data_IF_471140574775
#
_entry.id   IF_471140574775
#
_cell.length_a   1.000
_cell.length_b   1.000
_cell.length_c   1.000
_cell.angle_alpha   90.00
_cell.angle_beta   90.00
_cell.angle_gamma   90.00
#
_symmetry.space_group_name_H-M   'P 1'
#
loop_
_entity.id
_entity.type
_entity.pdbx_description
1 polymer ?
#
# COMPACT_ATOMS: atom_id res chain seq x y z
N UNK A 1 -48.88 -15.75 8.98
CA UNK A 1 -48.68 -15.88 8.58
C UNK A 1 -48.71 -15.85 8.89
N UNK A 2 -48.61 -15.45 8.96
CA UNK A 2 -48.56 -14.91 8.81
C UNK A 2 -47.68 -15.31 9.03
N UNK A 3 -47.49 -15.05 9.88
CA UNK A 3 -47.13 -15.19 10.01
C UNK A 3 -46.29 -14.97 9.44
N UNK A 4 -45.83 -15.18 10.25
CA UNK A 4 -45.24 -14.85 9.99
C UNK A 4 -44.39 -15.29 9.92
N UNK A 5 -44.02 -15.10 9.61
CA UNK A 5 -43.30 -14.83 9.40
C UNK A 5 -42.23 -14.73 8.86
N UNK A 6 -42.81 -14.76 8.71
CA UNK A 6 -42.11 -14.53 8.01
C UNK A 6 -41.71 -14.04 7.46
N UNK A 7 -41.19 -15.01 7.24
CA UNK A 7 -40.64 -14.99 6.06
C UNK A 7 -40.54 -15.58 5.28
N UNK A 8 -42.04 -15.73 4.93
CA UNK A 8 -42.48 -15.97 3.84
C UNK A 8 -41.28 -15.56 2.64
N UNK A 9 -40.92 -15.98 1.73
CA UNK A 9 -40.21 -15.71 0.16
C UNK A 9 -40.97 -14.73 -0.54
N UNK A 10 -42.25 -14.87 -0.16
CA UNK A 10 -43.38 -14.62 -1.72
C UNK A 10 -43.53 -13.01 -1.11
N UNK A 11 -43.69 -12.60 0.44
CA UNK A 11 -43.71 -11.39 0.90
C UNK A 11 -41.90 -10.49 1.34
N UNK A 12 -40.91 -11.15 1.04
CA UNK A 12 -39.64 -11.22 1.47
C UNK A 12 -39.21 -9.66 0.64
N UNK A 13 -39.77 -9.33 -0.34
CA UNK A 13 -39.57 -8.19 -1.48
C UNK A 13 -40.67 -7.02 -1.17
N UNK A 14 -41.07 -6.82 0.20
CA UNK A 14 -41.92 -5.63 0.44
C UNK A 14 -40.50 -4.50 0.67
N UNK A 15 -41.49 -3.49 0.86
CA UNK A 15 -40.33 -2.52 1.03
C UNK A 15 -39.46 -2.27 2.04
N UNK A 16 -39.70 -3.00 3.38
CA UNK A 16 -38.83 -2.83 4.72
C UNK A 16 -37.57 -4.24 4.39
N UNK A 17 -37.90 -4.93 3.54
CA UNK A 17 -36.99 -5.51 3.12
C UNK A 17 -35.92 -5.35 1.56
N UNK A 18 -36.53 -4.28 1.24
CA UNK A 18 -35.28 -3.71 0.06
C UNK A 18 -35.02 -2.71 0.94
N UNK A 19 -35.08 -1.69 2.00
CA UNK A 19 -34.46 -0.77 2.85
C UNK A 19 -33.51 -1.32 3.50
N UNK A 20 -33.36 -3.05 3.87
CA UNK A 20 -33.09 -3.87 4.92
C UNK A 20 -31.42 -4.22 3.85
N UNK A 21 -32.10 -4.48 2.52
CA UNK A 21 -30.84 -4.90 1.47
C UNK A 21 -29.80 -3.29 1.37
N UNK A 22 -30.48 -2.18 1.14
CA UNK A 22 -29.70 -1.27 0.72
C UNK A 22 -28.49 -0.81 1.30
N UNK A 23 -29.36 -1.05 3.01
CA UNK A 23 -28.80 -1.06 4.65
C UNK A 23 -27.10 -1.80 4.31
N UNK A 24 -27.75 -3.27 3.75
CA UNK A 24 -26.68 -3.96 3.86
C UNK A 24 -25.48 -3.81 3.00
N UNK A 25 -26.26 -3.33 2.10
CA UNK A 25 -25.09 -2.75 0.92
C UNK A 25 -23.92 -1.76 1.34
N UNK A 26 -24.96 -0.59 1.93
CA UNK A 26 -23.67 0.25 2.66
C UNK A 26 -23.10 -0.06 3.24
N UNK A 27 -23.90 -1.05 4.41
CA UNK A 27 -22.23 -1.41 5.40
C UNK A 27 -21.64 -2.32 5.14
N UNK A 28 -21.75 -3.36 3.77
CA UNK A 28 -20.30 -3.69 3.31
C UNK A 28 -19.54 -2.85 2.58
N UNK A 29 -20.13 -1.83 1.88
CA UNK A 29 -18.90 -0.95 1.35
C UNK A 29 -18.17 -0.25 1.99
N UNK A 30 -19.00 -0.31 3.87
CA UNK A 30 -18.14 0.96 4.73
C UNK A 30 -17.14 -0.42 5.35
N UNK A 31 -17.18 -1.32 5.02
CA UNK A 31 -16.49 -2.70 5.56
C UNK A 31 -15.33 -2.30 4.56
N UNK A 32 -15.67 -2.99 3.23
CA UNK A 32 -14.70 -2.45 2.28
C UNK A 32 -13.87 -1.60 2.14
N UNK A 33 -13.89 -0.27 2.59
CA UNK A 33 -13.66 1.04 2.89
C UNK A 33 -12.37 0.54 4.08
N UNK A 34 -13.10 0.34 5.39
CA UNK A 34 -11.78 -0.32 6.07
C UNK A 34 -11.14 -1.38 5.91
N UNK A 35 -11.32 -2.05 5.27
CA UNK A 35 -10.34 -2.80 4.84
C UNK A 35 -9.18 -2.78 4.30
N UNK A 36 -9.80 -1.39 3.48
CA UNK A 36 -8.18 -0.42 2.70
C UNK A 36 -7.24 -0.19 3.70
N UNK A 37 -5.90 -0.64 3.56
CA UNK A 37 -4.81 -0.52 4.50
C UNK A 37 -3.87 0.36 3.37
N UNK A 38 -3.22 0.60 4.44
CA UNK A 38 -1.77 1.39 4.06
C UNK A 38 -0.67 0.51 4.86
N UNK A 39 0.00 -0.34 3.50
CA UNK A 39 0.66 -1.11 3.74
C UNK A 39 2.48 -0.34 3.57
N UNK A 40 2.66 -0.86 4.79
CA UNK A 40 4.58 -0.15 4.26
C UNK A 40 5.06 -1.77 4.06
N UNK A 41 6.20 -2.06 2.99
CA UNK A 41 6.85 -2.87 2.32
C UNK A 41 8.24 -2.41 2.55
N UNK A 42 9.53 -3.14 3.15
CA UNK A 42 10.79 -2.69 3.74
C UNK A 42 11.31 -4.07 3.36
N UNK A 43 12.83 -3.97 2.82
CA UNK A 43 13.49 -5.06 2.73
C UNK A 43 15.04 -4.79 2.76
N UNK A 44 15.63 -6.22 1.92
CA UNK A 44 16.95 -6.42 2.07
C UNK A 44 17.31 -5.66 0.30
N UNK A 45 18.52 -4.89 0.32
CA UNK A 45 18.73 -4.44 -1.29
C UNK A 45 19.21 -5.25 -1.92
N UNK A 46 19.82 -6.40 -1.81
CA UNK A 46 20.46 -7.66 -2.92
C UNK A 46 19.58 -8.87 -2.17
N UNK A 47 18.24 -8.44 -3.55
CA UNK A 47 17.15 -9.83 -3.87
C UNK A 47 17.48 -10.68 -5.25
N UNK A 48 17.63 -11.81 -4.91
CA UNK A 48 17.58 -12.70 -6.35
C UNK A 48 16.18 -12.39 -6.93
N UNK A 49 16.77 -12.65 -8.40
CA UNK A 49 15.82 -12.79 -9.57
C UNK A 49 14.75 -12.54 -9.56
N UNK A 50 14.63 -14.03 -8.98
CA UNK A 50 13.21 -14.66 -8.79
C UNK A 50 12.14 -14.35 -7.44
N UNK A 51 12.81 -13.57 -6.58
CA UNK A 51 11.78 -12.90 -5.48
C UNK A 51 11.84 -11.30 -6.04
N UNK A 52 12.52 -10.70 -6.54
CA UNK A 52 12.10 -9.42 -7.31
C UNK A 52 11.02 -9.62 -7.91
N UNK A 53 10.63 -10.40 -9.15
CA UNK A 53 9.50 -11.10 -9.50
C UNK A 53 7.79 -11.30 -8.99
N UNK A 54 8.50 -11.91 -7.58
CA UNK A 54 7.48 -12.15 -7.26
C UNK A 54 6.61 -10.72 -5.56
N UNK A 55 7.86 -9.96 -5.73
CA UNK A 55 7.61 -8.74 -4.75
C UNK A 55 7.36 -8.08 -5.62
N UNK A 56 7.22 -7.66 -7.22
CA UNK A 56 6.68 -7.08 -7.87
C UNK A 56 4.95 -7.88 -8.30
N UNK A 57 5.07 -8.55 -8.23
CA UNK A 57 3.30 -9.01 -8.14
C UNK A 57 2.20 -9.26 -7.18
N UNK A 58 3.00 -9.78 -5.79
CA UNK A 58 2.97 -9.12 -4.43
C UNK A 58 2.35 -7.73 -3.98
N UNK A 59 3.06 -6.37 -4.79
CA UNK A 59 2.56 -5.07 -4.66
C UNK A 59 1.79 -5.06 -5.47
N UNK A 60 1.89 -5.30 -6.47
CA UNK A 60 0.36 -5.21 -7.65
C UNK A 60 -0.76 -5.87 -7.19
N UNK A 61 -0.88 -6.75 -6.90
CA UNK A 61 -1.76 -8.05 -5.90
C UNK A 61 -2.56 -6.70 -4.55
N UNK A 62 -1.39 -6.14 -4.39
CA UNK A 62 -2.41 -5.31 -2.72
C UNK A 62 -2.75 -3.81 -3.43
N UNK A 63 -2.51 -3.46 -4.27
CA UNK A 63 -2.78 -2.24 -5.35
C UNK A 63 -3.85 -2.77 -5.91
N UNK A 64 -4.13 -3.79 -6.22
CA UNK A 64 -5.33 -4.17 -7.03
C UNK A 64 -6.26 -4.37 -5.99
N UNK A 65 -6.27 -4.50 -4.70
CA UNK A 65 -7.30 -4.94 -3.96
C UNK A 65 -7.26 -3.87 -3.26
N UNK A 66 -6.83 -2.61 -3.71
CA UNK A 66 -7.36 -1.26 -3.05
C UNK A 66 -6.51 -0.68 -2.00
N UNK A 67 -5.70 -1.24 -1.37
CA UNK A 67 -4.36 -0.88 -0.85
C UNK A 67 -3.71 -0.15 -1.05
N UNK A 68 -3.23 0.49 -0.07
CA UNK A 68 -2.26 1.67 -0.69
C UNK A 68 -0.71 1.38 0.30
N UNK A 69 0.41 1.89 -0.34
CA UNK A 69 1.86 0.94 -0.33
C UNK A 69 2.86 2.52 -0.51
N UNK A 70 3.41 1.85 0.75
CA UNK A 70 4.67 2.99 1.49
C UNK A 70 5.51 2.23 1.57
N UNK A 71 6.77 2.79 1.11
CA UNK A 71 8.14 2.20 1.21
C UNK A 71 9.49 3.49 0.69
N UNK A 72 10.76 3.07 1.08
CA UNK A 72 11.53 3.85 0.58
C UNK A 72 12.14 3.62 -0.52
N UNK A 73 13.27 4.43 -0.87
CA UNK A 73 14.03 4.64 -2.41
C UNK A 73 15.02 3.88 -2.43
N UNK A 74 15.07 2.90 -1.73
CA UNK A 74 16.34 1.79 -1.89
C UNK A 74 16.09 0.84 -2.80
N UNK A 75 17.36 0.22 -3.24
CA UNK A 75 17.45 -0.87 -4.00
C UNK A 75 16.51 -1.94 -3.74
N UNK A 76 16.40 -3.02 -4.45
CA UNK A 76 16.44 -4.43 -4.02
C UNK A 76 14.58 -4.71 -3.71
N UNK A 77 14.36 -4.65 -2.42
CA UNK A 77 12.72 -5.15 -1.96
C UNK A 77 12.00 -3.57 -2.55
N UNK A 78 12.50 -2.28 -1.71
CA UNK A 78 11.76 -1.63 -1.95
C UNK A 78 11.40 -1.14 -3.69
N UNK A 79 12.72 -0.81 -4.04
CA UNK A 79 12.56 -1.29 -5.83
C UNK A 79 10.91 -2.09 -6.57
N UNK A 80 11.34 -2.89 -6.19
CA UNK A 80 10.47 -3.75 -6.86
C UNK A 80 8.94 -3.95 -6.17
N UNK A 81 8.97 -3.14 -5.21
CA UNK A 81 7.63 -2.55 -4.57
C UNK A 81 7.33 -1.43 -5.41
N UNK A 82 7.85 -0.22 -5.50
CA UNK A 82 8.13 0.87 -6.32
C UNK A 82 7.55 0.50 -8.06
N UNK A 83 8.21 -0.31 -8.55
CA UNK A 83 7.82 -0.98 -9.72
C UNK A 83 6.30 -1.64 -9.78
N UNK A 84 6.44 -2.65 -9.14
CA UNK A 84 4.92 -3.12 -8.93
C UNK A 84 3.75 -2.27 -8.96
N UNK A 85 3.43 -1.64 -8.02
CA UNK A 85 3.04 -0.54 -7.95
C UNK A 85 2.77 0.50 -8.97
N UNK A 86 3.88 0.97 -9.31
CA UNK A 86 3.99 2.13 -10.80
C UNK A 86 2.87 0.92 -12.11
N UNK A 87 3.03 0.02 -12.26
CA UNK A 87 2.42 -0.61 -12.99
C UNK A 87 0.93 -1.01 -12.88
N UNK A 88 0.16 -0.65 -11.83
CA UNK A 88 -0.65 -0.53 -11.80
C UNK A 88 -1.94 1.20 -11.09
N UNK A 89 -1.17 1.61 -10.38
CA UNK A 89 -1.91 2.64 -10.25
C UNK A 89 -0.78 3.78 -9.46
N UNK A 90 -0.32 4.70 -9.56
CA UNK A 90 0.86 4.92 -8.99
C UNK A 90 0.89 5.89 -7.88
N UNK A 91 -1.18 6.77 -8.20
CA UNK A 91 -2.05 6.97 -6.43
C UNK A 91 -1.95 6.37 -5.69
N UNK A 92 -1.29 5.01 -5.59
CA UNK A 92 -1.41 3.87 -4.61
C UNK A 92 -0.17 4.11 -3.86
N UNK A 93 0.82 4.62 -4.11
CA UNK A 93 2.34 4.25 -3.65
C UNK A 93 2.50 6.23 -3.07
N UNK A 94 3.65 5.63 -2.02
CA UNK A 94 4.09 7.10 -1.41
C UNK A 94 5.42 5.93 -1.52
N UNK A 95 7.02 6.98 -1.61
CA UNK A 95 7.75 6.82 -0.82
C UNK A 95 8.40 7.61 -0.13
N UNK A 96 9.35 7.62 0.59
CA UNK A 96 10.48 8.22 1.64
C UNK A 96 11.46 7.87 1.31
N UNK A 97 12.24 9.35 1.19
CA UNK A 97 13.77 9.30 1.13
C UNK A 97 14.45 9.65 2.44
N UNK A 98 15.11 8.73 2.58
CA UNK A 98 16.20 9.25 3.57
C UNK A 98 16.88 10.58 3.79
N UNK A 99 17.29 10.70 2.40
CA UNK A 99 18.02 12.34 2.24
C UNK A 99 17.50 12.80 1.00
N UNK A 100 18.02 13.90 0.42
CA UNK A 100 17.53 14.56 -0.68
C UNK A 100 17.25 13.69 -2.40
N UNK A 101 16.49 13.76 -2.75
CA UNK A 101 16.84 12.99 -3.99
C UNK A 101 17.96 13.05 -4.82
N UNK A 102 19.02 14.20 -4.88
CA UNK A 102 19.70 14.10 -5.31
C UNK A 102 21.23 13.20 -5.16
N UNK A 103 21.12 12.81 -3.74
CA UNK A 103 21.60 11.88 -3.05
C UNK A 103 21.44 10.64 -3.47
N UNK A 104 20.49 10.48 -4.37
CA UNK A 104 20.20 8.89 -4.27
C UNK A 104 20.73 8.31 -5.86
N UNK A 105 21.29 7.06 -5.53
CA UNK A 105 21.79 6.31 -6.79
C UNK A 105 21.56 6.61 -8.18
N UNK A 106 22.08 6.80 -9.05
CA UNK A 106 21.31 7.10 -10.62
C UNK A 106 20.77 6.15 -10.64
N UNK A 107 20.95 4.69 -10.72
CA UNK A 107 20.18 3.64 -10.51
C UNK A 107 18.72 3.22 -10.27
N UNK A 108 18.25 4.37 -9.27
CA UNK A 108 17.39 4.25 -8.46
C UNK A 108 16.45 5.64 -8.91
N UNK A 109 16.98 6.61 -9.61
CA UNK A 109 16.45 7.96 -10.01
C UNK A 109 15.67 7.60 -10.68
N UNK A 110 16.15 7.30 -12.20
CA UNK A 110 15.07 7.32 -13.13
C UNK A 110 13.38 5.98 -12.82
N UNK A 111 13.42 5.63 -11.66
CA UNK A 111 12.01 4.65 -11.03
C UNK A 111 11.45 5.73 -10.22
N UNK A 112 12.82 6.84 -9.30
CA UNK A 112 12.16 7.89 -8.63
C UNK A 112 11.34 8.81 -9.13
N UNK A 113 11.33 8.84 -10.11
CA UNK A 113 11.14 10.23 -10.92
C UNK A 113 9.83 10.19 -11.90
N UNK A 114 9.12 8.77 -11.74
CA UNK A 114 7.97 8.22 -11.31
C UNK A 114 7.26 8.23 -10.69
N UNK A 115 7.44 8.34 -9.69
CA UNK A 115 7.18 8.45 -8.35
C UNK A 115 5.73 9.65 -8.15
N UNK A 116 4.27 9.70 -8.26
CA UNK A 116 3.94 10.77 -7.61
C UNK A 116 3.74 11.23 -6.47
N UNK A 117 3.90 10.58 -5.73
CA UNK A 117 4.04 11.09 -4.10
C UNK A 117 5.23 10.67 -3.35
N UNK A 118 6.32 11.32 -3.84
CA UNK A 118 7.85 11.21 -3.30
C UNK A 118 7.98 12.51 -2.37
N UNK A 119 8.74 12.17 -0.93
CA UNK A 119 8.66 12.51 0.33
C UNK A 119 10.45 12.40 0.26
N UNK A 120 11.40 13.59 -0.09
CA UNK A 120 12.64 13.30 0.51
C UNK A 120 13.08 14.58 1.21
N UNK A 121 14.34 13.95 1.99
CA UNK A 121 14.82 15.11 3.01
C UNK A 121 16.07 15.81 2.89
N UNK A 122 15.81 16.58 2.25
CA UNK A 122 17.27 17.60 1.77
C UNK A 122 18.13 17.76 3.34
N UNK A 123 17.05 18.28 4.29
CA UNK A 123 17.39 18.95 6.32
C UNK A 123 18.58 17.40 6.30
N UNK A 124 17.77 16.02 5.85
CA UNK A 124 18.98 15.35 6.54
C UNK A 124 20.05 14.75 5.76
N UNK A 125 20.53 15.62 4.62
CA UNK A 125 21.93 14.91 3.93
C UNK A 125 23.16 15.65 4.42
N UNK A 126 22.73 16.03 6.01
CA UNK A 126 24.59 16.17 6.84
C UNK A 126 24.41 15.34 7.53
N UNK A 127 23.54 14.26 7.43
CA UNK A 127 23.39 12.62 8.52
C UNK A 127 24.16 11.83 8.08
N UNK A 128 24.76 10.76 8.73
CA UNK A 128 25.14 9.27 7.94
C UNK A 128 24.01 8.76 7.68
N UNK A 129 23.78 8.42 6.35
CA UNK A 129 23.05 7.45 5.88
C UNK A 129 22.73 6.43 6.99
N UNK A 130 23.20 5.42 7.47
CA UNK A 130 22.36 4.80 8.44
C UNK A 130 21.60 5.76 9.23
N UNK A 131 22.01 6.56 9.84
CA UNK A 131 21.05 7.54 10.74
C UNK A 131 19.52 7.99 9.67
N UNK A 132 19.86 8.30 8.79
CA UNK A 132 19.27 9.17 7.77
C UNK A 132 18.10 8.07 7.88
N UNK A 133 18.62 6.56 7.21
CA UNK A 133 17.79 5.61 7.23
C UNK A 133 16.83 4.76 7.75
N UNK A 134 17.37 5.16 9.01
CA UNK A 134 16.51 4.46 10.50
C UNK A 134 15.95 5.43 10.46
N UNK A 135 15.58 6.89 10.13
CA UNK A 135 14.83 8.13 10.58
C UNK A 135 13.91 7.70 9.68
N UNK A 136 13.59 7.15 8.35
CA UNK A 136 12.92 7.29 7.31
C UNK A 136 11.96 6.08 8.00
N UNK A 137 12.85 4.92 8.19
CA UNK A 137 12.20 3.84 8.21
C UNK A 137 11.44 4.08 9.83
N UNK A 138 11.62 4.24 10.80
CA UNK A 138 10.55 4.89 11.77
C UNK A 138 9.24 5.70 11.04
N UNK A 139 9.86 6.43 10.49
CA UNK A 139 8.71 7.60 10.01
C UNK A 139 7.72 6.16 8.67
N UNK A 140 7.97 5.83 8.01
CA UNK A 140 7.44 4.77 7.24
C UNK A 140 6.52 4.03 8.27
N UNK A 141 7.17 3.24 8.96
CA UNK A 141 6.04 2.47 10.54
C UNK A 141 4.73 3.18 10.97
N UNK A 142 5.64 4.63 11.77
CA UNK A 142 4.38 5.62 11.93
C UNK A 142 3.86 5.93 10.69
N UNK A 143 3.38 5.50 9.58
CA UNK A 143 2.31 5.86 8.92
C UNK A 143 1.69 5.13 8.38
N UNK A 144 1.97 3.44 8.56
CA UNK A 144 1.31 2.19 7.88
C UNK A 144 0.50 1.80 9.37
N UNK A 145 -0.68 0.98 8.69
CA UNK A 145 -1.35 -0.01 9.46
C UNK A 145 -0.60 -1.12 9.71
N UNK A 146 0.07 -1.50 8.50
CA UNK A 146 0.22 -3.00 8.22
C UNK A 146 1.91 -2.79 7.94
N UNK A 147 2.52 -3.53 8.62
CA UNK A 147 4.07 -3.83 7.91
C UNK A 147 4.72 -4.80 7.64
N UNK A 148 4.97 -5.41 6.06
CA UNK A 148 5.50 -6.56 5.48
C UNK A 148 6.84 -6.19 5.52
N UNK A 149 7.80 -6.79 6.41
CA UNK A 149 9.68 -6.59 6.36
C UNK A 149 10.01 -7.89 5.61
N UNK A 150 11.12 -7.70 4.42
CA UNK A 150 11.16 -9.15 3.46
C UNK A 150 13.03 -9.31 3.68
N UNK A 151 13.38 -10.45 4.01
CA UNK A 151 14.56 -10.31 4.10
C UNK A 151 15.32 -11.39 3.31
N UNK A 152 16.69 -11.16 2.53
CA UNK A 152 16.87 -12.27 1.28
C UNK A 152 18.65 -12.59 2.18
#
# INVERSE_FOLDING_TARGET
MKSGGGFSLGQSLDLPALDRVDTLAQELALLQDKSQRRIAILGSRHVPVVAVHLIELVARSLVQEGHSLITSGSQGVNAAVIRGCLEVDPSKLTVLLPQSLDRQVPEIRDLLDRVLHLVDKPEQDDLPLPMASSLCNQEIINRCDQLICLAF
#
